data_IF_751036951798
#
_entry.id   IF_751036951798
#
_cell.length_a   1.000
_cell.length_b   1.000
_cell.length_c   1.000
_cell.angle_alpha   90.00
_cell.angle_beta   90.00
_cell.angle_gamma   90.00
#
_symmetry.space_group_name_H-M   'P 1'
#
loop_
_entity.id
_entity.type
_entity.pdbx_description
1 polymer ?
#
# COMPACT_ATOMS: atom_id res chain seq x y z
N UNK A 1 10.73 -16.36 -3.55
CA UNK A 1 12.13 -16.38 -3.42
C UNK A 1 12.16 -15.78 -2.21
N UNK A 2 12.79 -16.04 -1.08
CA UNK A 2 13.43 -15.62 0.15
C UNK A 2 14.81 -14.06 -0.01
N UNK A 3 15.46 -14.21 -0.44
CA UNK A 3 16.19 -13.48 -1.43
C UNK A 3 16.12 -12.23 -1.49
N UNK A 4 15.14 -11.95 -2.32
CA UNK A 4 14.45 -10.35 -3.31
C UNK A 4 14.25 -9.96 -2.13
N UNK A 5 13.30 -10.50 -0.61
CA UNK A 5 12.97 -9.32 0.55
C UNK A 5 13.98 -9.23 1.48
N UNK A 6 14.96 -9.76 1.31
CA UNK A 6 16.07 -8.89 1.99
C UNK A 6 16.96 -8.17 1.64
N UNK A 7 16.82 -7.78 0.14
CA UNK A 7 17.32 -6.36 -1.12
C UNK A 7 16.59 -5.60 -0.75
N UNK A 8 15.14 -6.33 -0.55
CA UNK A 8 14.32 -4.53 -0.43
C UNK A 8 14.12 -4.26 0.81
N UNK A 9 13.94 -4.86 1.98
CA UNK A 9 14.51 -4.62 3.51
C UNK A 9 15.25 -3.45 3.03
N UNK A 10 16.40 -3.53 2.71
CA UNK A 10 17.72 -3.02 2.90
C UNK A 10 18.09 -1.84 1.85
N UNK A 11 17.05 -1.72 0.63
CA UNK A 11 16.92 -0.40 -0.04
C UNK A 11 16.39 0.32 1.03
N UNK A 12 14.74 -0.33 1.51
CA UNK A 12 13.99 0.54 2.34
C UNK A 12 14.62 1.13 3.50
N UNK A 13 15.70 0.51 4.11
CA UNK A 13 16.44 1.22 5.26
C UNK A 13 17.41 2.32 5.08
N UNK A 14 17.86 2.45 3.48
CA UNK A 14 19.05 3.39 3.01
C UNK A 14 17.82 4.09 3.11
N UNK A 15 16.73 4.25 2.20
CA UNK A 15 15.76 5.30 1.99
C UNK A 15 15.56 6.15 3.26
N UNK A 16 14.87 5.66 4.47
CA UNK A 16 14.31 5.87 5.48
C UNK A 16 15.73 6.93 6.41
N UNK A 17 16.45 5.84 5.91
CA UNK A 17 17.96 7.12 6.54
C UNK A 17 17.84 8.01 5.98
N UNK A 18 18.11 8.25 4.47
CA UNK A 18 18.37 9.33 3.68
C UNK A 18 16.98 10.52 4.23
N UNK A 19 15.86 9.96 4.13
CA UNK A 19 14.54 10.98 4.81
C UNK A 19 14.62 11.38 6.47
N UNK A 20 15.22 10.72 6.78
CA UNK A 20 15.42 11.32 7.96
C UNK A 20 16.51 12.10 8.41
N UNK A 21 17.94 12.01 7.93
CA UNK A 21 18.97 13.09 7.01
C UNK A 21 18.11 14.32 6.60
N UNK A 22 17.38 14.31 5.72
CA UNK A 22 16.70 15.88 4.65
C UNK A 22 15.44 15.81 5.24
N UNK A 23 15.50 15.54 6.78
CA UNK A 23 14.63 16.08 7.88
C UNK A 23 12.53 15.63 7.37
N UNK A 24 12.51 14.78 6.50
CA UNK A 24 10.94 14.46 5.91
C UNK A 24 10.69 13.50 7.23
N UNK A 25 9.39 14.06 7.61
CA UNK A 25 8.59 13.20 7.63
C UNK A 25 8.07 11.57 7.13
N UNK A 26 7.96 11.72 5.93
CA UNK A 26 7.67 10.74 5.05
C UNK A 26 8.76 9.60 5.70
N UNK A 27 7.95 8.64 5.25
CA UNK A 27 8.24 6.95 5.86
C UNK A 27 7.83 6.08 4.48
N UNK A 28 8.99 5.55 3.99
CA UNK A 28 9.07 3.89 3.10
C UNK A 28 8.95 2.83 4.11
N UNK A 29 7.87 2.14 3.65
CA UNK A 29 7.16 0.48 3.75
C UNK A 29 7.16 -0.02 2.50
N UNK A 30 7.55 -1.39 2.79
CA UNK A 30 7.57 -2.56 1.86
C UNK A 30 6.58 -3.33 2.24
N UNK A 31 5.39 -3.39 1.89
CA UNK A 31 4.10 -4.61 2.01
C UNK A 31 4.07 -5.13 0.43
N UNK A 32 3.78 -6.26 0.76
CA UNK A 32 3.08 -7.20 -0.67
C UNK A 32 1.67 -6.16 -0.99
N UNK A 33 1.90 -5.70 -2.31
CA UNK A 33 0.46 -4.95 -2.67
C UNK A 33 -0.73 -5.49 -2.52
N UNK A 34 -0.62 -7.31 -2.59
CA UNK A 34 -2.11 -8.00 -1.86
C UNK A 34 -2.26 -7.79 -0.49
N UNK A 35 -1.44 -7.59 0.25
CA UNK A 35 -1.30 -7.42 2.01
C UNK A 35 -1.62 -6.16 1.51
N UNK A 36 -1.80 -5.14 1.24
CA UNK A 36 -2.26 -3.78 1.23
C UNK A 36 -4.22 -3.93 0.77
N UNK A 37 -4.32 -4.51 -0.24
CA UNK A 37 -5.48 -4.70 -0.94
C UNK A 37 -6.13 -5.64 0.01
N UNK A 38 -5.72 -6.77 0.68
CA UNK A 38 -6.46 -7.35 1.48
C UNK A 38 -7.12 -6.66 2.62
N UNK A 39 -6.05 -5.54 3.43
CA UNK A 39 -6.27 -4.83 4.93
C UNK A 39 -7.05 -3.77 4.33
N UNK A 40 -7.57 -3.44 3.01
CA UNK A 40 -8.08 -2.00 2.58
C UNK A 40 -9.64 -2.87 2.44
N UNK A 41 -9.69 -3.77 1.97
CA UNK A 41 -10.73 -5.03 1.57
C UNK A 41 -11.41 -5.13 3.44
N UNK A 42 -10.72 -5.39 4.56
CA UNK A 42 -11.22 -5.73 5.45
C UNK A 42 -11.71 -4.89 6.11
N UNK A 43 -11.32 -3.57 5.77
CA UNK A 43 -11.63 -1.94 6.15
C UNK A 43 -13.21 -1.70 5.74
N UNK A 44 -13.46 -2.83 4.36
CA UNK A 44 -14.82 -2.15 4.05
C UNK A 44 -14.67 -0.97 2.82
N UNK A 45 -13.29 -0.76 1.74
CA UNK A 45 -12.89 -0.71 0.97
C UNK A 45 -12.51 -1.66 -0.22
N UNK A 46 -13.12 -1.21 -1.38
CA UNK A 46 -13.09 -1.68 -2.95
C UNK A 46 -12.41 -1.02 -3.80
N UNK A 47 -11.12 -1.72 -4.34
CA UNK A 47 -10.75 -1.31 -5.34
C UNK A 47 -11.24 -0.40 -6.85
N UNK A 48 -11.29 0.32 -7.26
CA UNK A 48 -11.61 1.38 -8.12
C UNK A 48 -10.72 1.58 -9.40
N UNK A 49 -9.64 2.04 -9.31
CA UNK A 49 -8.55 2.24 -9.75
C UNK A 49 -7.03 1.96 -9.86
N UNK A 50 -6.83 1.39 -10.68
CA UNK A 50 -5.20 1.01 -10.64
C UNK A 50 -4.55 1.62 -12.00
N UNK A 51 -3.73 2.05 -11.71
CA UNK A 51 -2.26 2.72 -12.93
C UNK A 51 -0.88 2.45 -12.31
N UNK A 52 -0.10 1.73 -13.59
CA UNK A 52 1.02 1.48 -12.90
C UNK A 52 1.55 2.63 -13.79
N UNK A 53 2.81 2.89 -12.85
CA UNK A 53 3.64 4.18 -13.62
C UNK A 53 5.24 4.37 -13.11
N UNK A 54 5.71 3.64 -13.85
CA UNK A 54 7.34 2.81 -14.09
C UNK A 54 7.62 1.75 -12.97
N UNK A 55 8.42 2.52 -11.58
CA UNK A 55 8.40 2.44 -10.24
C UNK A 55 7.50 2.59 -9.17
N UNK A 56 6.49 2.44 -10.24
CA UNK A 56 4.94 3.33 -8.90
C UNK A 56 3.98 3.00 -9.44
N UNK A 57 3.29 2.59 -8.60
CA UNK A 57 1.66 2.39 -9.16
C UNK A 57 0.67 3.35 -8.40
N UNK A 58 -0.34 3.86 -8.93
CA UNK A 58 -1.02 4.53 -7.96
C UNK A 58 -2.21 3.55 -8.62
N UNK A 59 -2.94 3.32 -6.94
CA UNK A 59 -4.95 2.57 -6.69
C UNK A 59 -5.20 3.31 -5.78
N UNK A 60 -6.51 3.55 -6.10
CA UNK A 60 -7.42 4.56 -5.52
C UNK A 60 -8.23 3.19 -5.18
N UNK A 61 -9.02 4.15 -4.18
CA UNK A 61 -10.08 3.04 -3.41
C UNK A 61 -11.68 3.61 -3.09
N UNK A 62 -12.59 3.09 -3.00
CA UNK A 62 -13.88 3.80 -2.37
C UNK A 62 -14.38 2.86 -1.28
N UNK A 63 -15.37 3.51 -0.35
CA UNK A 63 -15.79 2.89 0.34
C UNK A 63 -17.05 2.26 -0.23
N UNK A 64 -17.39 1.15 0.40
CA UNK A 64 -18.26 0.46 -0.64
C UNK A 64 -19.24 0.62 0.83
N UNK A 65 -20.22 1.45 -0.02
CA UNK A 65 -21.41 1.43 0.07
C UNK A 65 -22.43 1.07 1.14
N UNK A 66 -22.90 1.07 2.19
CA UNK A 66 -23.62 0.22 3.41
C UNK A 66 -25.14 0.23 2.33
N UNK A 67 -25.01 -1.08 1.65
CA UNK A 67 -26.53 -1.42 0.93
C UNK A 67 -27.57 -2.08 2.81
N UNK A 68 -28.09 -1.12 2.61
CA UNK A 68 -29.30 -1.46 3.74
C UNK A 68 -30.00 -2.77 3.26
N UNK A 69 -29.75 -3.68 3.51
CA UNK A 69 -30.87 -4.87 3.28
C UNK A 69 -32.34 -4.51 3.89
N UNK A 70 -32.72 -4.14 2.90
CA UNK A 70 -34.05 -4.07 3.52
C UNK A 70 -35.12 -5.37 4.00
N UNK A 71 -34.95 -5.58 5.44
CA UNK A 71 -35.97 -6.64 6.48
C UNK A 71 -37.20 -6.53 5.34
N UNK A 72 -37.66 -7.72 4.89
CA UNK A 72 -38.59 -7.95 4.62
C UNK A 72 -39.65 -8.72 5.35
#
# INVERSE_FOLDING_TARGET
MPSRSLWMRAGIKVINVMLTITRKKFRVYSHSPTLIDETLHDAGLRKVYQRPAGLWEARVYEREAYTKVSES
#
